data_IF_111257286102
#
_entry.id   IF_111257286102
#
_cell.length_a   1.000
_cell.length_b   1.000
_cell.length_c   1.000
_cell.angle_alpha   90.00
_cell.angle_beta   90.00
_cell.angle_gamma   90.00
#
_symmetry.space_group_name_H-M   'P 1'
#
loop_
_entity.id
_entity.type
_entity.pdbx_description
1 polymer ?
#
# COMPACT_ATOMS: atom_id res chain seq x y z
N UNK A 1 0.28 35.32 -20.82
CA UNK A 1 0.58 36.02 -22.02
C UNK A 1 -0.63 37.09 -22.36
N UNK A 2 -0.03 38.36 -22.08
CA UNK A 2 -0.68 39.45 -23.04
C UNK A 2 -0.02 39.61 -23.81
N UNK A 3 -1.34 39.88 -25.31
CA UNK A 3 -0.82 40.27 -26.06
C UNK A 3 -1.27 41.74 -26.56
N UNK A 4 -0.28 42.14 -26.41
CA UNK A 4 -0.28 43.96 -26.73
C UNK A 4 -0.35 44.10 -28.30
N UNK A 5 -1.42 44.60 -28.42
CA UNK A 5 -1.46 45.57 -30.24
C UNK A 5 -0.73 46.04 -30.26
N UNK A 6 0.23 46.56 -31.24
CA UNK A 6 1.30 47.36 -31.52
C UNK A 6 0.93 49.17 -31.92
N UNK A 7 1.28 49.57 -31.13
CA UNK A 7 0.38 51.28 -30.95
C UNK A 7 1.22 52.03 -31.96
N UNK A 8 1.12 52.68 -33.08
CA UNK A 8 1.78 54.02 -33.39
C UNK A 8 1.18 55.37 -33.09
N UNK A 9 2.66 56.00 -32.06
CA UNK A 9 2.23 57.07 -31.29
C UNK A 9 2.35 57.95 -32.24
N UNK A 10 1.03 59.20 -32.33
CA UNK A 10 1.10 60.34 -33.03
C UNK A 10 0.77 61.34 -32.37
N UNK A 11 0.37 62.28 -32.48
CA UNK A 11 0.42 63.94 -31.61
C UNK A 11 -1.31 63.60 -31.42
N UNK A 12 -2.17 62.68 -31.34
CA UNK A 12 -3.11 62.71 -30.93
C UNK A 12 -3.36 61.03 -30.24
N UNK A 13 -2.37 60.76 -29.85
CA UNK A 13 -2.62 59.32 -29.20
C UNK A 13 -3.94 59.08 -28.19
N UNK A 14 -4.79 58.35 -28.51
CA UNK A 14 -6.02 58.30 -27.37
C UNK A 14 -5.55 57.70 -26.00
N UNK A 15 -6.16 58.23 -24.88
CA UNK A 15 -6.12 57.06 -23.91
C UNK A 15 -6.12 55.64 -24.45
N UNK A 16 -4.69 54.90 -23.50
CA UNK A 16 -4.89 52.93 -23.75
C UNK A 16 -5.17 53.06 -22.04
N UNK A 17 -6.86 52.31 -22.62
CA UNK A 17 -7.18 51.46 -20.95
C UNK A 17 -6.33 50.09 -21.16
N UNK A 18 -5.71 49.52 -20.47
CA UNK A 18 -4.73 48.53 -20.29
C UNK A 18 -5.87 47.84 -19.05
N UNK A 19 -6.74 47.22 -19.49
CA UNK A 19 -7.38 46.00 -18.42
C UNK A 19 -6.49 44.95 -18.36
N UNK A 20 -5.73 45.04 -17.72
CA UNK A 20 -4.91 42.97 -16.95
C UNK A 20 -6.28 42.47 -16.42
N UNK A 21 -6.57 41.41 -16.76
CA UNK A 21 -7.20 40.09 -16.45
C UNK A 21 -6.62 39.44 -15.42
N UNK A 22 -6.92 38.99 -14.31
CA UNK A 22 -5.91 37.85 -13.29
C UNK A 22 -6.25 36.71 -13.83
N UNK A 23 -5.57 36.07 -14.48
CA UNK A 23 -5.73 34.63 -15.32
C UNK A 23 -5.17 33.72 -13.53
N UNK A 24 -5.76 33.58 -12.51
CA UNK A 24 -5.71 32.36 -11.65
C UNK A 24 -5.94 31.04 -12.32
N UNK A 25 -4.91 30.81 -12.95
CA UNK A 25 -4.36 29.19 -12.83
C UNK A 25 -5.10 28.40 -11.26
N UNK A 26 -6.11 27.72 -11.17
CA UNK A 26 -6.22 27.15 -9.78
C UNK A 26 -5.15 26.03 -10.16
N UNK A 27 -4.30 26.00 -9.55
CA UNK A 27 -3.50 24.53 -9.06
C UNK A 27 -4.79 23.64 -8.68
N UNK A 28 -4.88 22.98 -8.74
CA UNK A 28 -5.98 21.36 -8.03
C UNK A 28 -5.09 21.74 -7.24
N UNK A 29 -5.49 21.85 -5.96
CA UNK A 29 -4.99 21.68 -4.81
C UNK A 29 -4.42 20.22 -4.44
N UNK A 30 -3.21 19.74 -4.51
CA UNK A 30 -2.54 18.44 -4.06
C UNK A 30 -2.75 18.23 -2.65
N UNK A 31 -4.01 17.90 -2.17
CA UNK A 31 -4.48 17.82 -0.63
C UNK A 31 -3.16 15.59 -0.77
N UNK A 32 -2.30 16.14 -0.35
CA UNK A 32 -1.29 15.49 0.26
C UNK A 32 -2.06 15.34 1.31
N UNK A 33 -3.03 13.48 1.91
CA UNK A 33 -3.34 13.39 2.66
C UNK A 33 -2.58 12.33 2.78
N UNK A 34 -2.30 12.97 4.19
CA UNK A 34 -0.99 12.20 4.98
C UNK A 34 -1.81 10.97 5.67
N UNK A 35 -1.53 10.07 4.99
CA UNK A 35 -2.46 8.35 5.32
C UNK A 35 -1.98 7.76 6.55
N UNK A 36 -0.95 8.47 7.23
CA UNK A 36 -0.40 8.22 8.70
C UNK A 36 -1.43 9.05 9.68
N UNK A 37 -2.10 9.35 9.74
CA UNK A 37 -3.10 10.53 10.22
C UNK A 37 -4.64 10.46 10.14
N UNK A 38 -5.33 9.82 8.75
CA UNK A 38 -6.72 9.48 8.37
C UNK A 38 -7.66 8.67 9.61
N UNK A 39 -7.51 9.15 10.49
CA UNK A 39 -8.49 8.12 11.05
C UNK A 39 -9.78 8.63 10.85
N UNK A 40 -10.39 7.86 10.00
CA UNK A 40 -11.69 7.92 9.48
C UNK A 40 -12.27 7.69 10.93
N UNK A 41 -13.97 8.68 10.76
CA UNK A 41 -14.77 8.86 11.97
C UNK A 41 -14.88 7.20 12.18
N UNK A 42 -15.15 6.17 11.05
CA UNK A 42 -15.60 4.72 11.62
C UNK A 42 -14.54 4.14 11.78
N UNK A 43 -13.20 4.27 12.19
CA UNK A 43 -11.87 3.75 12.68
C UNK A 43 -12.53 3.43 14.12
N UNK A 44 -12.56 1.87 14.39
CA UNK A 44 -12.67 1.52 15.91
C UNK A 44 -11.03 1.47 16.77
N UNK A 45 -11.16 1.54 17.45
CA UNK A 45 -9.92 1.55 18.58
C UNK A 45 -9.30 0.06 18.11
N UNK A 46 -8.00 0.29 17.83
CA UNK A 46 -7.45 -0.94 17.20
C UNK A 46 -6.83 -0.87 16.20
N UNK A 47 -7.41 0.08 15.21
CA UNK A 47 -7.29 -0.34 13.65
C UNK A 47 -5.87 0.18 13.63
N UNK A 48 -5.29 -0.20 12.32
CA UNK A 48 -4.00 0.74 10.95
C UNK A 48 -4.60 0.34 10.10
N UNK A 49 -4.24 1.46 9.45
CA UNK A 49 -4.29 1.47 7.87
C UNK A 49 -2.43 1.67 7.72
N UNK A 50 -2.39 0.67 6.42
CA UNK A 50 -0.93 0.49 6.12
C UNK A 50 -1.11 0.38 4.63
N UNK A 51 -0.55 1.38 4.19
CA UNK A 51 -0.35 1.50 2.59
C UNK A 51 0.71 1.07 2.26
N UNK A 52 0.78 0.79 0.51
CA UNK A 52 2.36 0.33 0.16
C UNK A 52 3.64 1.37 0.65
N UNK A 53 3.50 2.40 0.29
CA UNK A 53 4.33 3.62 1.11
C UNK A 53 4.78 3.05 2.18
N UNK A 54 4.08 2.61 3.55
CA UNK A 54 4.75 1.82 4.81
C UNK A 54 5.17 1.09 4.63
N UNK A 55 4.83 0.25 4.08
CA UNK A 55 5.59 -1.36 3.41
C UNK A 55 6.66 -1.56 3.00
N UNK A 56 7.43 -0.04 1.88
CA UNK A 56 8.47 0.08 1.62
C UNK A 56 9.33 0.38 2.48
N UNK A 57 8.71 1.89 3.37
CA UNK A 57 9.57 2.93 4.20
C UNK A 57 10.56 1.91 5.12
N UNK A 58 10.16 0.61 5.76
CA UNK A 58 10.18 -0.10 7.06
C UNK A 58 11.78 -0.80 6.72
N UNK A 59 12.83 -0.67 7.23
CA UNK A 59 13.90 -1.33 7.22
C UNK A 59 13.97 -2.73 7.87
N UNK A 60 14.15 -3.30 6.73
CA UNK A 60 14.38 -4.46 7.19
C UNK A 60 13.06 -5.63 6.94
N UNK A 61 11.87 -4.70 7.14
CA UNK A 61 10.80 -5.74 6.55
C UNK A 61 10.78 -6.52 5.12
N UNK A 62 11.57 -6.40 4.27
CA UNK A 62 11.55 -6.99 3.12
C UNK A 62 10.45 -7.33 2.17
N UNK A 63 9.64 -6.07 2.23
CA UNK A 63 8.23 -5.74 1.76
C UNK A 63 7.44 -7.10 2.17
N UNK A 64 7.63 -7.41 3.04
CA UNK A 64 6.70 -8.60 3.70
C UNK A 64 5.77 -7.89 5.02
N UNK A 65 4.60 -8.05 4.66
CA UNK A 65 3.43 -7.40 5.49
C UNK A 65 3.57 -7.75 7.07
N UNK A 66 3.92 -9.05 7.34
CA UNK A 66 4.01 -9.61 8.79
C UNK A 66 5.02 -9.32 9.34
N UNK A 67 6.03 -8.73 8.56
CA UNK A 67 7.41 -7.88 8.93
C UNK A 67 6.65 -5.91 10.06
N UNK A 68 6.12 -5.70 8.80
CA UNK A 68 5.58 -4.46 8.93
C UNK A 68 4.90 -4.41 10.07
N UNK A 69 3.72 -5.18 10.09
CA UNK A 69 2.70 -5.16 11.44
C UNK A 69 3.74 -5.31 12.77
N UNK A 70 4.58 -5.72 12.99
CA UNK A 70 5.57 -5.87 14.16
C UNK A 70 5.92 -4.63 14.64
N UNK A 71 6.21 -3.67 13.70
CA UNK A 71 6.48 -2.33 14.28
C UNK A 71 5.14 -1.54 14.45
N UNK A 72 4.29 -2.02 15.02
CA UNK A 72 2.85 -1.70 15.70
C UNK A 72 3.03 -1.58 16.88
N UNK A 73 2.05 -1.37 17.65
CA UNK A 73 2.38 -0.84 19.36
C UNK A 73 1.26 -2.47 19.42
N UNK A 74 1.77 -3.32 20.78
CA UNK A 74 0.63 -4.37 21.36
C UNK A 74 1.41 -5.62 20.42
N UNK A 75 1.95 -5.79 19.37
CA UNK A 75 2.45 -7.08 18.28
C UNK A 75 3.75 -7.45 18.57
N UNK A 76 3.81 -8.88 19.04
CA UNK A 76 5.32 -9.12 19.06
C UNK A 76 5.53 -10.19 18.18
N UNK A 77 6.38 -10.91 18.42
CA UNK A 77 6.85 -12.36 17.28
C UNK A 77 7.88 -12.86 17.95
N UNK A 78 7.50 -14.53 17.01
CA UNK A 78 8.23 -15.51 17.94
C UNK A 78 9.80 -15.44 17.56
N UNK A 79 10.07 -15.53 18.97
CA UNK A 79 12.22 -15.63 19.06
C UNK A 79 12.95 -16.25 18.25
N UNK A 80 12.26 -17.56 17.53
CA UNK A 80 12.63 -18.29 15.98
C UNK A 80 12.94 -17.05 15.30
N UNK A 81 14.34 -17.14 14.69
CA UNK A 81 14.56 -15.91 13.80
C UNK A 81 14.21 -16.48 12.42
N UNK A 82 13.43 -17.75 12.44
CA UNK A 82 13.45 -17.28 10.29
C UNK A 82 11.83 -17.95 10.61
N UNK A 83 11.05 -17.84 11.65
CA UNK A 83 9.20 -17.03 11.69
C UNK A 83 9.20 -15.62 11.80
N UNK A 84 7.81 -15.89 10.96
CA UNK A 84 7.34 -14.57 11.36
C UNK A 84 5.61 -14.83 11.75
N UNK A 85 5.79 -15.30 12.83
CA UNK A 85 4.20 -15.09 14.25
C UNK A 85 4.07 -14.08 13.86
N UNK A 86 2.87 -13.62 14.14
CA UNK A 86 2.54 -12.70 14.82
C UNK A 86 1.50 -12.84 15.79
N UNK A 87 2.05 -12.57 17.05
CA UNK A 87 1.72 -12.35 18.20
C UNK A 87 0.70 -10.75 18.73
N UNK A 88 -0.35 -10.89 18.45
CA UNK A 88 -0.52 -9.62 19.02
C UNK A 88 -2.10 -10.23 20.36
N UNK A 89 -1.25 -8.91 21.03
CA UNK A 89 -1.51 -8.72 22.39
C UNK A 89 -1.69 -10.27 23.42
N UNK A 90 -0.64 -10.70 22.96
CA UNK A 90 -0.20 -11.94 23.68
C UNK A 90 -0.49 -13.33 23.61
N UNK A 91 -1.70 -12.82 22.80
CA UNK A 91 -2.94 -13.85 21.70
C UNK A 91 -2.01 -14.85 20.80
N UNK A 92 -2.79 -16.39 20.58
CA UNK A 92 -1.61 -17.57 20.20
C UNK A 92 -1.43 -16.64 18.62
N UNK A 93 -0.20 -17.28 17.92
CA UNK A 93 -0.23 -17.37 16.63
C UNK A 93 -1.79 -17.56 15.66
N UNK A 94 -2.15 -18.84 15.99
CA UNK A 94 -3.64 -19.14 15.42
C UNK A 94 -4.31 -18.30 15.70
N UNK A 95 -4.97 -17.57 16.30
CA UNK A 95 -5.58 -16.67 16.72
C UNK A 95 -6.20 -15.40 15.96
N UNK A 96 -5.05 -14.99 14.79
CA UNK A 96 -5.14 -14.23 13.87
C UNK A 96 -5.73 -14.52 13.01
N UNK A 97 -6.95 -13.60 12.21
CA UNK A 97 -6.91 -13.98 11.09
C UNK A 97 -6.79 -12.92 9.75
N UNK A 98 -6.92 -13.63 8.46
CA UNK A 98 -6.04 -13.06 7.49
C UNK A 98 -7.22 -13.04 6.78
N UNK A 99 -8.01 -12.25 5.47
CA UNK A 99 -8.40 -11.82 4.83
C UNK A 99 -7.82 -10.88 3.48
N UNK A 100 -8.14 -11.68 2.02
CA UNK A 100 -8.08 -10.98 1.49
C UNK A 100 -8.73 -11.26 0.19
N UNK A 101 -9.41 -9.64 -0.24
CA UNK A 101 -10.33 -9.13 -0.96
C UNK A 101 -11.58 -9.63 -0.52
N UNK A 102 -11.65 -10.10 0.96
CA UNK A 102 -12.85 -10.29 1.76
C UNK A 102 -12.89 -11.80 1.74
N UNK A 103 -11.94 -12.42 1.26
CA UNK A 103 -12.16 -13.86 1.53
C UNK A 103 -10.63 -14.37 2.74
N UNK A 104 -11.10 -15.19 3.07
CA UNK A 104 -10.49 -15.96 4.37
C UNK A 104 -9.30 -16.48 3.85
N UNK A 105 -8.30 -16.40 4.20
CA UNK A 105 -7.01 -17.19 4.12
C UNK A 105 -6.10 -17.70 5.20
N UNK A 106 -5.71 -18.96 5.24
CA UNK A 106 -5.14 -19.15 6.23
C UNK A 106 -4.06 -19.03 6.91
N UNK A 107 -2.96 -18.70 6.07
CA UNK A 107 -1.93 -17.95 5.75
C UNK A 107 -1.57 -16.92 5.20
N UNK A 108 -0.32 -15.77 5.71
CA UNK A 108 0.25 -14.90 4.90
C UNK A 108 1.79 -14.96 4.68
N UNK A 109 2.10 -16.26 4.98
CA UNK A 109 3.19 -16.50 4.65
C UNK A 109 3.73 -17.99 4.50
N UNK A 110 4.65 -18.19 3.25
CA UNK A 110 4.70 -19.89 2.94
C UNK A 110 5.63 -20.28 4.31
N UNK A 111 5.43 -21.80 3.72
CA UNK A 111 6.17 -22.42 5.17
C UNK A 111 5.76 -22.61 6.27
N UNK A 112 4.64 -22.17 6.31
CA UNK A 112 4.16 -21.79 7.77
C UNK A 112 3.90 -23.18 8.05
N UNK A 113 4.49 -23.75 9.67
CA UNK A 113 3.97 -24.76 10.82
C UNK A 113 2.41 -24.89 11.18
N UNK A 114 2.41 -26.30 11.42
CA UNK A 114 0.87 -26.50 12.02
C UNK A 114 1.00 -25.12 13.59
N UNK A 115 0.18 -24.38 13.80
CA UNK A 115 -0.34 -23.02 14.98
C UNK A 115 0.09 -22.17 14.48
N UNK A 116 1.19 -21.95 13.20
CA UNK A 116 1.76 -20.89 12.93
C UNK A 116 0.97 -19.81 12.24
N UNK A 117 1.26 -18.19 12.39
CA UNK A 117 0.49 -17.82 11.62
C UNK A 117 1.78 -16.98 10.60
N UNK A 118 2.49 -17.58 10.47
CA UNK A 118 3.47 -16.96 9.54
C UNK A 118 4.69 -17.81 9.14
N UNK A 119 5.70 -18.09 8.12
CA UNK A 119 6.73 -18.54 8.15
C UNK A 119 7.86 -17.43 7.20
N UNK A 120 8.76 -17.78 6.84
CA UNK A 120 9.72 -16.39 6.47
C UNK A 120 9.33 -15.94 5.02
N UNK A 121 8.76 -16.35 4.38
CA UNK A 121 8.33 -15.54 2.89
C UNK A 121 7.42 -15.47 3.08
N UNK A 122 6.64 -13.98 3.39
CA UNK A 122 5.32 -13.66 2.35
C UNK A 122 5.01 -13.97 1.27
N UNK A 123 3.54 -14.41 1.05
CA UNK A 123 2.99 -15.44 0.18
C UNK A 123 2.26 -14.01 -0.79
N UNK A 124 1.99 -12.81 -0.70
CA UNK A 124 1.44 -11.50 -1.28
C UNK A 124 2.05 -10.72 -1.63
N UNK A 125 2.72 -10.25 -2.80
CA UNK A 125 3.66 -9.70 -3.30
C UNK A 125 2.91 -8.24 -3.25
N UNK A 126 3.89 -7.77 -2.16
CA UNK A 126 3.61 -5.50 -1.72
C UNK A 126 3.04 -5.22 -2.86
N UNK A 127 3.45 -5.23 -4.38
CA UNK A 127 3.14 -4.63 -5.15
C UNK A 127 2.15 -4.06 -5.52
N UNK A 128 1.09 -5.43 -5.05
CA UNK A 128 -0.58 -5.67 -5.58
C UNK A 128 -1.33 -4.62 -4.86
N UNK A 129 -0.54 -4.87 -3.50
CA UNK A 129 -1.70 -4.50 -2.40
C UNK A 129 -1.95 -2.91 -2.57
N UNK A 130 -3.30 -2.32 -2.77
CA UNK A 130 -3.39 -1.17 -2.14
C UNK A 130 -3.80 -0.73 -0.94
N UNK A 131 -4.00 -1.72 -0.11
CA UNK A 131 -4.21 -1.43 1.28
C UNK A 131 -4.16 -2.69 2.34
N UNK A 132 -3.92 -2.67 3.66
CA UNK A 132 -3.88 -3.44 4.60
C UNK A 132 -4.81 -2.87 5.73
N UNK A 133 -5.43 -3.34 6.18
CA UNK A 133 -6.22 -2.85 7.51
C UNK A 133 -5.77 -4.04 8.73
N UNK A 134 -5.48 -3.37 9.44
CA UNK A 134 -4.47 -3.91 10.76
C UNK A 134 -5.80 -4.30 12.16
N UNK A 135 -6.75 -5.00 12.76
CA UNK A 135 -7.14 -4.66 13.90
C UNK A 135 -6.58 -5.55 14.95
N UNK A 136 -6.00 -5.20 15.80
CA UNK A 136 -5.98 -5.25 17.37
C UNK A 136 -6.89 -5.86 18.24
N UNK A 137 -7.45 -4.47 17.91
CA UNK A 137 -8.97 -4.99 19.31
C UNK A 137 -10.57 -4.24 18.31
N UNK A 138 -11.36 -4.24 18.87
CA UNK A 138 -12.52 -3.85 18.14
C UNK A 138 -12.88 -4.32 16.67
N UNK A 139 -12.85 -5.54 16.51
CA UNK A 139 -12.87 -5.78 15.24
C UNK A 139 -14.37 -5.58 15.01
N UNK A 140 -15.04 -5.54 13.51
CA UNK A 140 -16.39 -4.96 13.09
C UNK A 140 -17.31 -6.89 13.38
N UNK A 141 -18.12 -6.35 12.97
CA UNK A 141 -19.35 -7.57 13.14
C UNK A 141 -18.81 -8.80 12.04
N UNK A 142 -18.54 -8.03 11.32
CA UNK A 142 -18.31 -8.91 9.80
C UNK A 142 -16.88 -10.06 9.69
N UNK A 143 -16.04 -9.50 10.66
CA UNK A 143 -14.98 -11.01 11.14
C UNK A 143 -15.15 -11.66 12.38
N UNK A 144 -15.93 -12.00 12.47
CA UNK A 144 -16.67 -13.10 13.62
C UNK A 144 -15.49 -14.06 13.55
N UNK A 145 -14.94 -14.28 15.21
CA UNK A 145 -14.36 -15.64 14.85
C UNK A 145 -12.76 -15.34 15.73
N UNK A 146 -12.65 -13.89 15.35
CA UNK A 146 -10.95 -13.37 15.41
C UNK A 146 -10.84 -13.32 17.17
N UNK A 147 -9.84 -13.94 17.61
CA UNK A 147 -9.43 -13.70 19.09
C UNK A 147 -8.47 -13.17 19.57
N UNK A 148 -7.58 -12.59 18.77
CA UNK A 148 -6.38 -11.93 19.09
C UNK A 148 -6.31 -10.91 17.48
N UNK A 149 -5.93 -10.86 16.84
CA UNK A 149 -6.17 -9.88 15.29
C UNK A 149 -6.52 -10.29 14.07
N UNK A 150 -7.30 -9.06 13.54
CA UNK A 150 -7.51 -9.78 12.42
C UNK A 150 -7.02 -8.37 11.06
N UNK A 151 -6.69 -9.30 9.83
CA UNK A 151 -5.43 -8.47 8.82
C UNK A 151 -6.56 -8.79 7.23
N UNK A 152 -7.26 -7.65 7.67
CA UNK A 152 -7.52 -7.23 5.53
C UNK A 152 -7.02 -6.76 4.40
N UNK A 153 -6.61 -7.51 3.63
CA UNK A 153 -5.77 -7.13 2.74
C UNK A 153 -6.59 -6.80 1.70
N UNK A 154 -6.75 -5.78 0.68
CA UNK A 154 -6.87 -5.38 -0.64
C UNK A 154 -5.93 -5.22 -1.15
N UNK A 155 -6.08 -6.09 -2.56
CA UNK A 155 -5.36 -5.80 -3.48
C UNK A 155 -6.00 -4.41 -4.44
N UNK A 156 -4.91 -3.49 -5.59
CA UNK A 156 -4.84 -2.75 -6.12
C UNK A 156 -5.76 -2.96 -7.54
N UNK A 157 -6.51 -2.38 -7.98
CA UNK A 157 -7.12 -2.70 -9.16
C UNK A 157 -5.94 -2.36 -10.52
N UNK A 158 -6.19 -2.90 -11.46
CA UNK A 158 -4.84 -2.59 -12.90
C UNK A 158 -5.56 -0.65 -12.92
N UNK A 159 -4.19 0.05 -13.59
CA UNK A 159 -4.74 1.06 -14.03
C UNK A 159 -5.60 1.09 -15.25
N UNK A 160 -6.61 2.07 -14.76
CA UNK A 160 -7.34 2.54 -16.39
C UNK A 160 -6.88 3.63 -17.36
N UNK A 161 -6.05 4.25 -16.48
CA UNK A 161 -5.01 5.56 -17.54
C UNK A 161 -4.14 5.21 -18.10
N UNK A 162 -3.43 4.46 -17.93
CA UNK A 162 -2.50 3.68 -18.96
C UNK A 162 -1.92 1.87 -18.20
N UNK A 163 -0.76 1.45 -18.78
CA UNK A 163 0.00 0.13 -18.64
C UNK A 163 0.86 0.71 -18.17
N UNK A 164 1.42 -0.29 -16.55
CA UNK A 164 2.53 0.62 -15.80
C UNK A 164 3.33 -0.63 -15.47
N UNK A 165 4.51 -0.53 -15.42
CA UNK A 165 5.24 -1.93 -15.01
C UNK A 165 6.02 -1.85 -13.97
N UNK A 166 6.44 -2.62 -13.04
CA UNK A 166 7.93 -2.22 -12.20
C UNK A 166 8.49 -3.13 -12.06
N UNK A 167 9.56 -3.22 -12.18
CA UNK A 167 10.69 -4.32 -11.66
C UNK A 167 11.47 -3.69 -10.81
N UNK A 168 11.69 -5.20 -9.96
CA UNK A 168 12.17 -4.99 -8.42
C UNK A 168 13.20 -5.84 -8.54
N UNK A 169 14.83 -5.92 -7.85
CA UNK A 169 15.59 -6.42 -7.67
C UNK A 169 16.00 -6.21 -6.20
N UNK A 170 15.83 -6.88 -5.78
CA UNK A 170 15.93 -7.05 -4.29
C UNK A 170 17.55 -7.83 -4.19
N UNK A 171 18.12 -7.89 -2.59
CA UNK A 171 19.22 -8.34 -2.11
C UNK A 171 18.64 -10.29 -2.30
N UNK A 172 17.76 -10.70 -2.13
CA UNK A 172 17.16 -11.88 -2.13
C UNK A 172 15.92 -12.18 -3.06
N UNK A 173 15.41 -11.10 -3.37
CA UNK A 173 14.30 -11.51 -4.50
C UNK A 173 14.75 -10.59 -5.55
N UNK A 174 14.08 -11.11 -7.01
CA UNK A 174 13.39 -10.77 -8.10
C UNK A 174 11.99 -10.61 -8.01
N UNK A 175 11.42 -9.64 -8.35
CA UNK A 175 9.85 -9.68 -8.58
C UNK A 175 9.52 -8.33 -10.08
N UNK A 176 8.86 -8.74 -10.61
CA UNK A 176 8.39 -7.90 -11.62
C UNK A 176 6.20 -8.00 -11.71
N UNK A 177 6.38 -6.85 -11.70
CA UNK A 177 4.63 -6.43 -11.81
C UNK A 177 4.30 -5.50 -12.84
N UNK A 178 3.32 -5.80 -13.27
CA UNK A 178 2.25 -5.20 -14.21
C UNK A 178 0.86 -4.53 -14.35
N UNK A 179 0.28 -4.15 -14.37
CA UNK A 179 -0.83 -3.22 -14.35
C UNK A 179 -1.39 -2.79 -15.39
N UNK A 180 -2.74 -2.87 -15.87
CA UNK A 180 -3.24 -1.57 -17.21
C UNK A 180 -4.71 -2.15 -17.55
N UNK A 181 -5.30 -1.31 -18.30
CA UNK A 181 -6.37 -2.03 -19.21
C UNK A 181 -6.47 -2.45 -20.25
N UNK A 182 -7.70 -3.36 -20.55
CA UNK A 182 -7.97 -3.53 -21.62
C UNK A 182 -9.44 -3.09 -22.03
N UNK A 183 -9.42 -2.63 -23.00
CA UNK A 183 -10.77 -2.13 -23.32
C UNK A 183 -11.06 -0.50 -22.42
N UNK A 184 -12.37 0.02 -22.30
CA UNK A 184 -12.99 0.34 -21.66
C UNK A 184 -13.41 0.05 -20.11
N UNK A 185 -13.33 -1.35 -19.87
CA UNK A 185 -13.95 -1.75 -19.22
C UNK A 185 -13.53 -2.39 -18.20
N UNK A 186 -12.24 -3.42 -18.56
CA UNK A 186 -11.53 -4.32 -18.15
C UNK A 186 -10.32 -4.00 -18.03
N UNK A 187 -9.95 -4.10 -16.23
CA UNK A 187 -8.59 -3.57 -15.70
C UNK A 187 -7.67 -5.05 -15.57
N UNK A 188 -6.37 -5.23 -15.85
CA UNK A 188 -5.71 -6.58 -15.89
C UNK A 188 -4.47 -6.19 -14.54
N UNK A 189 -4.03 -7.35 -13.68
CA UNK A 189 -2.93 -7.13 -12.71
C UNK A 189 -2.26 -8.22 -12.65
N UNK A 190 -0.83 -8.43 -12.95
CA UNK A 190 0.06 -9.50 -12.74
C UNK A 190 1.28 -8.90 -11.75
N UNK A 191 1.44 -10.17 -11.27
CA UNK A 191 3.00 -10.28 -10.64
C UNK A 191 3.55 -11.69 -10.73
N UNK A 192 4.88 -11.28 -10.91
CA UNK A 192 5.79 -12.70 -11.01
C UNK A 192 7.15 -12.37 -9.65
N UNK A 193 7.05 -13.43 -8.81
CA UNK A 193 8.41 -13.01 -7.47
C UNK A 193 8.85 -14.40 -7.34
N UNK A 194 10.01 -14.36 -7.80
CA UNK A 194 11.54 -15.51 -7.33
C UNK A 194 12.12 -15.16 -6.61
N UNK A 195 12.07 -15.37 -5.01
CA UNK A 195 13.47 -15.40 -4.55
C UNK A 195 14.68 -16.60 -4.89
N UNK A 196 16.37 -15.97 -4.83
CA UNK A 196 17.20 -16.77 -5.41
C UNK A 196 18.35 -17.28 -4.61
N UNK A 197 17.33 -16.79 -2.89
CA UNK A 197 18.20 -17.20 -1.65
C UNK A 197 19.00 -18.55 -1.91
N UNK A 198 18.76 -19.26 -2.73
CA UNK A 198 19.41 -21.14 -2.73
C UNK A 198 20.77 -20.83 -3.32
N UNK A 199 20.42 -19.69 -4.40
CA UNK A 199 22.24 -19.62 -5.22
C UNK A 199 23.14 -19.15 -3.73
N UNK A 200 22.72 -18.59 -2.63
CA UNK A 200 23.85 -17.70 -1.56
C UNK A 200 23.93 -19.17 -0.99
N UNK A 201 23.24 -20.35 -0.32
CA UNK A 201 23.43 -21.04 0.41
C UNK A 201 24.38 -22.33 -0.78
N UNK A 202 24.49 -22.49 -1.98
CA UNK A 202 24.71 -23.28 -2.95
C UNK A 202 26.60 -23.07 -2.69
N UNK A 203 26.65 -21.81 -2.24
CA UNK A 203 28.26 -21.49 -2.55
C UNK A 203 28.75 -21.82 -1.03
#
# INVERSE_FOLDING_TARGET
>A
DAVTPEYIISARTPFIEIVMSQNINLLEEVTVVSSALERSRDVGMGQQIIGIADIEKIAGGNRDISRVVRTYPGVSFSPIGYRNDLIVRGGAPSENLFYLDGIEIPNINHFSTQGASGGPVGIINADLIEQVKFYTAGFPVEWGGALSSVMDIRLKDGNFYGNDFKATLGASEFAFSGGGHIGKKTTWLFSLRRSYLQFLFKL
#
